data_IF_160667560741
#
_entry.id   IF_160667560741
#
_cell.length_a   1.000
_cell.length_b   1.000
_cell.length_c   1.000
_cell.angle_alpha   90.00
_cell.angle_beta   90.00
_cell.angle_gamma   90.00
#
_symmetry.space_group_name_H-M   'P 1'
#
loop_
_entity.id
_entity.type
_entity.pdbx_description
1 polymer ?
#
# COMPACT_ATOMS: atom_id res chain seq x y z
N UNK A 1 -43.96 57.11 41.46
CA UNK A 1 -44.44 56.37 40.85
C UNK A 1 -43.55 55.55 40.48
N UNK A 2 -43.52 54.60 41.33
CA UNK A 2 -43.11 52.93 41.35
C UNK A 2 -43.39 51.94 39.99
N UNK A 3 -42.75 52.09 38.87
CA UNK A 3 -43.30 50.57 38.54
C UNK A 3 -42.66 49.73 39.21
N UNK A 4 -43.41 48.38 39.60
CA UNK A 4 -42.88 47.27 39.87
C UNK A 4 -42.04 46.71 38.70
N UNK A 5 -40.92 46.22 38.69
CA UNK A 5 -40.14 45.03 38.07
C UNK A 5 -40.60 44.12 38.38
N UNK A 6 -41.62 43.06 37.97
CA UNK A 6 -41.82 42.21 38.22
C UNK A 6 -41.32 41.43 37.24
N UNK A 7 -40.04 41.09 37.31
CA UNK A 7 -39.62 40.34 35.97
C UNK A 7 -40.03 38.84 35.74
N UNK A 8 -40.85 39.36 35.04
CA UNK A 8 -41.52 37.63 34.47
C UNK A 8 -40.43 36.48 35.17
N UNK A 9 -40.97 35.30 35.97
CA UNK A 9 -40.21 34.17 35.64
C UNK A 9 -40.02 33.47 34.72
N UNK A 10 -40.90 33.11 33.29
CA UNK A 10 -41.18 33.27 32.14
C UNK A 10 -39.70 33.62 31.55
N UNK A 11 -39.33 35.20 31.60
CA UNK A 11 -38.10 35.73 30.80
C UNK A 11 -37.46 35.60 31.64
N UNK A 12 -36.69 35.05 32.84
CA UNK A 12 -35.43 35.15 33.64
C UNK A 12 -35.14 33.53 33.17
N UNK A 13 -36.23 32.61 32.75
CA UNK A 13 -36.38 31.04 32.24
C UNK A 13 -35.37 31.12 31.00
N UNK A 14 -36.12 32.18 30.00
CA UNK A 14 -36.25 32.05 28.44
C UNK A 14 -34.44 32.53 28.58
N UNK A 15 -34.07 33.63 29.50
CA UNK A 15 -32.51 34.17 29.72
C UNK A 15 -31.59 33.08 29.95
N UNK A 16 -31.99 32.45 30.83
CA UNK A 16 -31.15 31.25 30.93
C UNK A 16 -30.90 29.95 29.99
N UNK A 17 -32.08 29.55 29.76
CA UNK A 17 -32.41 28.95 27.94
C UNK A 17 -31.20 29.42 27.32
N UNK A 18 -31.20 30.44 26.84
CA UNK A 18 -30.21 30.83 25.75
C UNK A 18 -29.31 31.18 26.01
N UNK A 19 -29.04 31.40 26.98
CA UNK A 19 -27.19 30.75 28.06
C UNK A 19 -26.87 29.57 27.56
N UNK A 20 -27.76 28.40 28.00
CA UNK A 20 -27.34 27.34 28.27
C UNK A 20 -27.06 26.66 26.77
N UNK A 21 -27.70 27.56 25.11
CA UNK A 21 -28.17 27.38 24.26
C UNK A 21 -26.63 27.58 23.69
N UNK A 22 -26.38 28.98 23.90
CA UNK A 22 -25.03 29.90 24.03
C UNK A 22 -23.54 29.16 24.27
N UNK A 23 -23.46 28.58 24.98
CA UNK A 23 -22.79 27.60 25.83
C UNK A 23 -22.64 26.45 25.34
N UNK A 24 -23.63 25.62 24.95
CA UNK A 24 -23.92 24.33 24.58
C UNK A 24 -23.21 24.55 22.80
N UNK A 25 -23.42 25.88 22.15
CA UNK A 25 -22.69 25.68 20.72
C UNK A 25 -21.10 26.41 20.80
N UNK A 26 -21.03 27.52 21.61
CA UNK A 26 -19.38 27.46 21.91
C UNK A 26 -18.75 26.24 22.14
N UNK A 27 -19.11 25.23 22.93
CA UNK A 27 -18.23 24.06 23.23
C UNK A 27 -18.63 23.06 22.21
N UNK A 28 -19.39 23.27 21.58
CA UNK A 28 -19.48 22.59 20.01
C UNK A 28 -18.61 22.75 19.25
N UNK A 29 -18.28 23.72 19.23
CA UNK A 29 -17.39 24.67 18.03
C UNK A 29 -16.22 24.25 18.60
N UNK A 30 -15.89 23.98 19.70
CA UNK A 30 -14.68 24.24 20.46
C UNK A 30 -13.92 22.44 20.43
N UNK A 31 -15.30 21.30 20.37
CA UNK A 31 -14.52 19.92 20.07
C UNK A 31 -14.77 19.69 18.47
N UNK A 32 -15.03 20.48 17.38
CA UNK A 32 -15.33 20.50 16.43
C UNK A 32 -13.79 20.76 16.07
N UNK A 33 -13.09 21.97 16.54
CA UNK A 33 -11.68 22.45 16.34
C UNK A 33 -10.76 21.45 16.81
N UNK A 34 -11.29 21.10 17.82
CA UNK A 34 -9.93 19.95 18.45
C UNK A 34 -10.39 18.95 17.76
N UNK A 35 -10.94 18.34 16.93
CA UNK A 35 -11.12 17.03 15.71
C UNK A 35 -9.99 17.46 14.63
N UNK A 36 -10.69 18.20 13.98
CA UNK A 36 -9.85 18.87 13.06
C UNK A 36 -8.78 19.11 13.15
N UNK A 37 -8.28 19.80 14.10
CA UNK A 37 -6.94 19.81 14.35
C UNK A 37 -6.05 19.29 15.34
N UNK A 38 -6.54 17.84 16.06
CA UNK A 38 -5.96 17.01 16.34
C UNK A 38 -6.04 15.20 16.06
N UNK A 39 -6.59 15.22 15.27
CA UNK A 39 -7.72 13.83 14.73
C UNK A 39 -7.24 13.96 13.52
N UNK A 40 -7.94 14.91 12.25
CA UNK A 40 -8.50 15.06 10.97
C UNK A 40 -7.22 15.24 10.32
N UNK A 41 -6.33 15.91 10.86
CA UNK A 41 -5.47 16.27 9.94
C UNK A 41 -3.68 15.62 9.93
N UNK A 42 -4.11 14.73 11.52
CA UNK A 42 -2.85 13.95 11.31
C UNK A 42 -3.38 12.91 11.28
N UNK A 43 -3.70 12.75 11.25
CA UNK A 43 -4.80 11.15 10.45
C UNK A 43 -4.16 11.17 8.97
N UNK A 44 -4.63 12.27 8.44
CA UNK A 44 -4.61 12.41 6.99
C UNK A 44 -2.95 12.65 6.26
N UNK A 45 -2.23 13.23 7.22
CA UNK A 45 -0.68 13.33 7.13
C UNK A 45 -0.04 11.65 7.23
N UNK A 46 -0.13 11.27 8.23
CA UNK A 46 0.24 9.99 8.26
C UNK A 46 0.06 8.92 7.74
N UNK A 47 -1.29 8.57 7.45
CA UNK A 47 -1.95 7.70 6.42
C UNK A 47 -1.55 8.51 5.23
N UNK A 48 -1.23 8.86 4.58
CA UNK A 48 -0.64 9.34 3.37
C UNK A 48 0.42 9.13 2.97
N UNK A 49 1.89 9.18 3.99
CA UNK A 49 3.02 8.42 3.70
C UNK A 49 2.87 6.82 3.66
N UNK A 50 2.40 6.30 4.35
CA UNK A 50 1.87 5.30 4.09
C UNK A 50 1.35 4.51 2.61
N UNK A 51 0.44 4.86 2.51
CA UNK A 51 -0.36 5.41 1.02
C UNK A 51 0.79 5.15 0.14
N UNK A 52 1.72 5.84 0.37
CA UNK A 52 2.43 6.17 -0.93
C UNK A 52 4.07 5.18 -1.00
N UNK A 53 4.55 4.93 0.03
CA UNK A 53 5.35 3.95 0.70
C UNK A 53 4.77 2.63 -0.01
N UNK A 54 3.41 2.20 -0.27
CA UNK A 54 2.73 0.60 -0.65
C UNK A 54 2.61 0.88 -2.16
N UNK A 55 1.85 2.40 -2.11
CA UNK A 55 2.45 2.39 -4.24
C UNK A 55 3.60 1.49 -4.65
N UNK A 56 5.06 2.18 -3.76
CA UNK A 56 6.29 1.96 -4.59
C UNK A 56 6.60 0.38 -4.36
N UNK A 57 5.98 -0.49 -3.30
CA UNK A 57 5.96 -1.81 -2.87
C UNK A 57 5.50 -2.18 -4.15
N UNK A 58 4.30 -2.05 -4.68
CA UNK A 58 3.32 -2.61 -6.33
C UNK A 58 4.25 -2.45 -6.95
N UNK A 59 4.74 -1.15 -7.07
CA UNK A 59 5.56 -0.77 -8.34
C UNK A 59 7.34 -1.61 -8.37
N UNK A 60 7.75 -2.09 -7.27
CA UNK A 60 8.63 -2.80 -7.24
C UNK A 60 8.28 -3.68 -7.44
N UNK A 61 7.43 -4.69 -6.84
CA UNK A 61 6.72 -6.15 -7.57
C UNK A 61 6.44 -6.24 -9.17
N UNK A 62 5.84 -4.82 -9.42
CA UNK A 62 5.35 -5.28 -11.49
C UNK A 62 6.73 -5.23 -11.65
N UNK A 63 7.54 -4.52 -11.28
CA UNK A 63 9.18 -4.33 -12.01
C UNK A 63 9.51 -6.14 -12.19
N UNK A 64 9.66 -6.45 -10.74
CA UNK A 64 10.32 -8.09 -11.26
C UNK A 64 9.41 -9.01 -12.02
N UNK A 65 8.07 -8.71 -11.83
CA UNK A 65 7.02 -9.62 -13.09
C UNK A 65 7.54 -9.62 -13.94
N UNK A 66 7.76 -7.93 -14.45
CA UNK A 66 8.16 -7.92 -15.81
C UNK A 66 10.01 -8.02 -16.13
N UNK A 67 10.70 -8.36 -15.31
CA UNK A 67 12.12 -9.18 -15.56
C UNK A 67 11.88 -10.49 -15.33
N UNK A 68 10.77 -11.14 -14.70
CA UNK A 68 11.00 -12.78 -14.84
C UNK A 68 10.59 -12.79 -16.01
N UNK A 69 8.57 -12.10 -16.35
CA UNK A 69 8.80 -12.71 -17.66
C UNK A 69 9.13 -12.36 -19.01
N UNK A 70 10.51 -11.50 -19.26
CA UNK A 70 11.45 -11.71 -20.12
C UNK A 70 12.41 -12.65 -19.68
N UNK A 71 12.97 -12.98 -18.64
CA UNK A 71 13.88 -14.25 -18.33
C UNK A 71 13.18 -15.33 -19.14
N UNK A 72 12.06 -15.94 -18.75
CA UNK A 72 11.25 -17.11 -19.17
C UNK A 72 11.24 -17.01 -20.99
N UNK A 73 10.87 -15.75 -21.28
CA UNK A 73 10.74 -15.63 -22.67
C UNK A 73 12.02 -15.82 -23.47
N UNK A 74 13.03 -15.56 -22.88
CA UNK A 74 14.26 -15.55 -23.39
C UNK A 74 14.79 -17.34 -22.89
N UNK A 75 14.45 -17.65 -22.01
CA UNK A 75 14.29 -18.90 -22.06
C UNK A 75 13.59 -20.36 -23.11
N UNK A 76 12.20 -19.85 -23.49
CA UNK A 76 11.41 -20.42 -24.09
C UNK A 76 12.24 -20.00 -25.37
N UNK A 77 12.47 -19.07 -26.04
CA UNK A 77 13.70 -19.07 -27.24
C UNK A 77 14.71 -20.02 -27.22
N UNK A 78 15.81 -19.95 -26.44
CA UNK A 78 16.49 -20.97 -26.42
C UNK A 78 16.55 -22.28 -26.23
N UNK A 79 15.50 -23.23 -25.95
CA UNK A 79 14.70 -24.38 -26.00
C UNK A 79 14.03 -24.77 -27.71
N UNK A 80 13.63 -23.73 -28.17
CA UNK A 80 13.18 -23.77 -29.64
C UNK A 80 14.17 -23.87 -30.06
N UNK A 81 15.00 -22.66 -30.54
CA UNK A 81 16.15 -23.07 -31.25
C UNK A 81 17.00 -24.24 -30.88
N UNK A 82 17.28 -24.66 -29.22
CA UNK A 82 17.77 -25.94 -29.62
C UNK A 82 17.25 -27.02 -30.15
N UNK A 83 15.63 -26.91 -30.04
CA UNK A 83 15.39 -28.56 -30.36
C UNK A 83 15.32 -28.21 -31.93
N UNK A 84 15.55 -26.96 -32.63
CA UNK A 84 15.53 -26.99 -34.22
C UNK A 84 16.98 -27.56 -34.46
N UNK A 85 17.81 -26.83 -33.94
CA UNK A 85 18.94 -27.10 -34.63
C UNK A 85 19.55 -29.00 -34.28
N UNK A 86 18.77 -29.35 -33.05
CA UNK A 86 18.85 -31.09 -32.83
C UNK A 86 18.19 -31.55 -34.08
N UNK A 87 17.33 -30.83 -34.83
CA UNK A 87 15.92 -31.52 -35.63
C UNK A 87 16.67 -30.87 -36.99
N UNK A 88 17.34 -30.31 -36.97
CA UNK A 88 18.20 -30.21 -38.28
C UNK A 88 19.83 -30.65 -38.55
N UNK A 89 20.03 -31.33 -37.40
CA UNK A 89 21.60 -32.06 -37.48
C UNK A 89 20.87 -33.24 -37.13
N UNK A 90 19.87 -33.53 -37.23
CA UNK A 90 19.54 -35.30 -36.92
C UNK A 90 19.16 -35.53 -38.38
N UNK A 91 18.37 -34.59 -39.64
CA UNK A 91 18.05 -34.69 -40.86
C UNK A 91 19.01 -35.27 -41.74
N UNK A 92 20.32 -33.91 -41.54
CA UNK A 92 21.51 -33.25 -42.38
C UNK A 92 22.31 -33.57 -41.63
N UNK A 93 23.33 -35.06 -40.99
CA UNK A 93 24.29 -34.71 -40.42
C UNK A 93 25.54 -34.04 -40.60
N UNK A 94 26.21 -33.14 -40.26
CA UNK A 94 27.38 -32.66 -40.84
C UNK A 94 27.96 -31.71 -39.81
N UNK A 95 29.26 -31.70 -39.86
CA UNK A 95 29.86 -30.94 -38.85
C UNK A 95 29.69 -29.60 -38.30
N UNK A 96 29.54 -28.85 -39.91
CA UNK A 96 28.44 -27.06 -39.12
C UNK A 96 27.00 -27.80 -38.25
N UNK A 97 26.12 -28.93 -38.45
CA UNK A 97 24.87 -28.36 -37.51
C UNK A 97 24.96 -29.18 -36.69
N UNK A 98 26.58 -30.18 -36.06
CA UNK A 98 27.29 -30.77 -34.72
C UNK A 98 27.00 -29.33 -34.23
N UNK A 99 28.13 -28.43 -34.75
CA UNK A 99 28.16 -26.94 -33.89
C UNK A 99 27.15 -26.35 -33.54
N UNK A 100 26.48 -26.27 -34.65
CA UNK A 100 24.96 -25.23 -33.89
C UNK A 100 23.91 -26.23 -32.90
N UNK A 101 24.40 -27.52 -33.05
CA UNK A 101 23.62 -28.12 -31.97
C UNK A 101 23.74 -27.77 -30.57
N UNK A 102 25.60 -28.01 -30.49
CA UNK A 102 26.04 -28.19 -29.47
C UNK A 102 25.88 -26.60 -28.86
N UNK A 103 26.45 -25.83 -30.01
CA UNK A 103 26.25 -24.21 -29.06
C UNK A 103 24.81 -23.56 -28.40
N UNK A 104 23.70 -24.31 -29.49
CA UNK A 104 22.45 -24.06 -28.87
C UNK A 104 22.02 -24.46 -27.68
N UNK A 105 22.26 -25.88 -27.69
CA UNK A 105 22.32 -26.52 -25.94
C UNK A 105 22.99 -25.90 -25.04
N UNK A 106 24.38 -25.24 -25.45
CA UNK A 106 25.09 -24.70 -24.15
C UNK A 106 24.45 -23.55 -23.70
N UNK A 107 23.70 -22.59 -24.78
CA UNK A 107 23.19 -21.62 -24.57
C UNK A 107 21.71 -21.63 -24.16
N UNK A 108 21.13 -22.44 -23.98
CA UNK A 108 19.84 -23.46 -23.63
C UNK A 108 20.08 -23.74 -22.43
N UNK A 109 21.06 -24.43 -21.95
CA UNK A 109 21.34 -24.93 -20.36
C UNK A 109 21.79 -23.88 -19.59
N UNK A 110 22.60 -22.45 -20.38
CA UNK A 110 23.23 -21.47 -19.10
C UNK A 110 21.81 -20.39 -18.81
N UNK A 111 21.01 -20.50 -19.92
CA UNK A 111 19.90 -19.65 -19.79
C UNK A 111 18.56 -20.24 -18.92
N UNK A 112 19.05 -22.04 -18.55
CA UNK A 112 18.24 -22.45 -17.90
C UNK A 112 18.51 -22.42 -16.48
N UNK A 113 19.94 -22.62 -16.05
CA UNK A 113 20.14 -21.83 -14.74
C UNK A 113 19.92 -20.73 -14.55
N UNK A 114 20.41 -19.98 -15.24
CA UNK A 114 20.10 -18.34 -14.79
C UNK A 114 18.35 -17.57 -14.88
N UNK A 115 17.75 -18.72 -15.23
CA UNK A 115 16.06 -18.73 -15.36
C UNK A 115 15.54 -19.13 -13.68
N UNK A 116 16.25 -20.21 -13.20
CA UNK A 116 15.69 -20.60 -11.64
C UNK A 116 16.65 -20.28 -10.90
N UNK A 117 17.80 -19.80 -10.97
CA UNK A 117 18.19 -19.04 -9.91
C UNK A 117 17.80 -17.58 -9.69
N UNK A 118 16.84 -16.84 -10.46
CA UNK A 118 16.51 -16.20 -10.90
C UNK A 118 14.95 -16.28 -10.21
N UNK A 119 14.11 -17.14 -10.61
CA UNK A 119 12.45 -17.74 -9.99
C UNK A 119 12.89 -18.15 -8.33
N UNK A 120 14.22 -19.11 -8.60
CA UNK A 120 14.64 -19.09 -7.17
C UNK A 120 14.63 -18.28 -5.44
N UNK A 121 15.55 -17.12 -6.15
CA UNK A 121 15.80 -15.66 -5.38
C UNK A 121 14.63 -14.57 -5.20
N UNK A 122 13.83 -14.63 -6.12
CA UNK A 122 12.47 -14.10 -6.71
C UNK A 122 11.82 -14.74 -5.93
N UNK A 123 11.38 -15.84 -5.76
CA UNK A 123 9.99 -16.56 -4.90
C UNK A 123 10.57 -16.83 -3.64
N UNK A 124 11.50 -17.29 -3.04
CA UNK A 124 12.33 -17.29 -1.68
C UNK A 124 12.59 -16.00 -0.98
N UNK A 125 13.20 -14.80 -1.22
CA UNK A 125 13.70 -14.13 -0.96
C UNK A 125 13.06 -12.61 -0.79
N UNK A 126 12.96 -12.64 -2.41
CA UNK A 126 12.65 -11.01 -2.84
C UNK A 126 10.73 -10.70 -2.26
N UNK A 127 9.97 -11.51 -2.79
CA UNK A 127 8.40 -11.65 -2.59
C UNK A 127 8.09 -11.73 -1.08
N UNK A 128 8.60 -12.36 -0.40
CA UNK A 128 8.48 -12.43 0.50
C UNK A 128 9.36 -11.09 2.11
N UNK A 129 10.01 -10.51 1.26
CA UNK A 129 10.20 -9.43 1.78
C UNK A 129 9.39 -8.50 1.37
N UNK A 130 9.10 -8.06 0.13
CA UNK A 130 8.04 -7.12 -0.58
C UNK A 130 6.51 -7.07 0.31
N UNK A 131 6.03 -8.63 0.61
CA UNK A 131 5.02 -8.81 1.08
C UNK A 131 5.40 -8.43 2.98
N UNK A 132 6.23 -8.79 3.64
CA UNK A 132 6.78 -7.94 4.53
C UNK A 132 6.66 -6.69 4.83
N UNK A 133 7.14 -5.84 3.99
CA UNK A 133 7.05 -4.52 3.72
C UNK A 133 5.88 -4.11 3.76
N UNK A 134 4.91 -4.92 3.00
CA UNK A 134 3.13 -4.58 2.90
C UNK A 134 2.70 -4.30 3.94
N UNK A 135 2.79 -5.76 4.78
CA UNK A 135 2.38 -6.13 6.17
C UNK A 135 2.89 -5.07 6.89
N UNK A 136 3.99 -4.60 7.66
CA UNK A 136 4.41 -3.80 7.95
C UNK A 136 3.51 -2.02 7.74
N UNK A 137 3.50 -2.03 7.01
CA UNK A 137 2.39 -0.65 6.66
C UNK A 137 1.51 -0.47 6.90
N UNK A 138 0.55 -1.88 7.02
CA UNK A 138 -0.75 -2.07 7.00
C UNK A 138 -0.93 -2.14 8.73
N UNK A 139 -0.01 -2.83 9.19
CA UNK A 139 -0.34 -2.52 10.62
C UNK A 139 -0.10 -1.07 11.09
N UNK A 140 1.08 -0.42 10.62
CA UNK A 140 1.24 0.89 10.89
C UNK A 140 0.00 1.68 10.61
N UNK A 141 -0.99 1.79 9.71
CA UNK A 141 -2.27 1.87 8.89
C UNK A 141 -3.12 1.55 10.34
N UNK A 142 -3.30 0.67 10.72
CA UNK A 142 -4.36 0.38 11.74
C UNK A 142 -3.93 0.62 13.04
N UNK A 143 -2.65 1.01 13.16
CA UNK A 143 -2.20 1.79 14.98
C UNK A 143 -2.90 3.25 14.65
N UNK A 144 -2.54 3.73 13.70
CA UNK A 144 -2.17 5.03 13.06
C UNK A 144 -4.11 5.08 13.23
N UNK A 145 -4.78 4.22 12.91
CA UNK A 145 -6.13 4.55 12.41
C UNK A 145 -7.12 4.24 13.75
N UNK A 146 -6.99 3.46 14.64
CA UNK A 146 -6.62 2.99 16.06
C UNK A 146 -6.56 4.60 16.69
N UNK A 147 -5.37 5.05 16.76
CA UNK A 147 -4.78 6.21 17.73
C UNK A 147 -5.94 7.31 17.62
N UNK A 148 -6.15 7.86 16.57
CA UNK A 148 -7.08 8.52 16.08
C UNK A 148 -8.37 8.08 15.99
N UNK A 149 -9.32 7.27 16.42
CA UNK A 149 -10.65 6.86 16.87
C UNK A 149 -10.53 7.11 18.50
N UNK A 150 -9.20 6.62 19.04
CA UNK A 150 -9.44 6.51 20.60
C UNK A 150 -9.30 8.28 20.73
N UNK A 151 -8.43 8.75 20.19
CA UNK A 151 -8.04 10.44 20.52
C UNK A 151 -9.41 11.20 19.81
N UNK A 152 -10.20 10.77 19.15
CA UNK A 152 -11.76 11.36 18.75
C UNK A 152 -12.78 11.03 19.78
N UNK A 153 -12.59 9.94 20.44
CA UNK A 153 -13.67 9.47 21.48
C UNK A 153 -12.92 10.11 22.37
N UNK A 154 -12.16 11.14 23.16
CA UNK A 154 -11.71 11.62 24.45
C UNK A 154 -11.61 12.76 24.09
N UNK A 155 -11.43 13.21 22.95
CA UNK A 155 -11.90 14.57 22.90
C UNK A 155 -13.61 15.20 22.07
N UNK A 156 -14.25 14.17 22.36
CA UNK A 156 -15.76 13.97 22.90
C UNK A 156 -16.33 13.92 24.10
N UNK A 157 -15.55 13.27 24.59
CA UNK A 157 -15.80 12.55 26.26
C UNK A 157 -15.18 13.85 27.36
N UNK A 158 -14.68 14.49 27.25
CA UNK A 158 -13.60 15.38 27.73
C UNK A 158 -14.39 16.49 27.89
N UNK A 159 -15.76 16.32 27.18
CA UNK A 159 -17.19 17.47 27.50
C UNK A 159 -18.27 16.49 28.02
#
# INVERSE_FOLDING_TARGET
MIRPACQSNLFAAWETLLQEIEADSQATIDVASTLSRQVARPLLERSFYRKVQSRKVFTHRESFDTIISKTEEKLSKCRIEYKQCYIAHRQSPTQHTLTQYIDSHNAYVQQLHATNAMLEAYHCETLPQLMQELEEIYNDLCNIVSEAVLQGAEAIAAK
#
